data_IF_647013855981
#
_entry.id   IF_647013855981
#
_cell.length_a   1.000
_cell.length_b   1.000
_cell.length_c   1.000
_cell.angle_alpha   90.00
_cell.angle_beta   90.00
_cell.angle_gamma   90.00
#
_symmetry.space_group_name_H-M   'P 1'
#
loop_
_entity.id
_entity.type
_entity.pdbx_description
1 polymer ?
#
# COMPACT_ATOMS: atom_id res chain seq x y z
N UNK A 1 -2.58 10.54 22.57
CA UNK A 1 -1.61 9.43 21.66
C UNK A 1 -1.42 9.63 20.54
N UNK A 2 -0.12 10.54 20.42
CA UNK A 2 0.58 10.56 18.44
C UNK A 2 0.86 9.45 18.22
N UNK A 3 0.47 9.49 16.68
CA UNK A 3 1.07 8.31 16.09
C UNK A 3 2.68 8.40 15.70
N UNK A 4 2.57 6.80 15.99
CA UNK A 4 4.02 6.12 16.30
C UNK A 4 5.18 6.98 15.01
N UNK A 5 4.42 6.63 13.87
CA UNK A 5 5.16 7.54 12.43
C UNK A 5 5.49 8.80 12.52
N UNK A 6 4.98 9.57 13.44
CA UNK A 6 5.02 10.95 13.36
C UNK A 6 6.36 11.01 14.38
N UNK A 7 6.51 10.72 15.26
CA UNK A 7 7.78 10.97 16.16
C UNK A 7 9.16 10.03 15.61
N UNK A 8 9.34 8.81 15.10
CA UNK A 8 10.24 8.56 13.95
C UNK A 8 10.30 9.56 13.13
N UNK A 9 9.23 10.25 12.61
CA UNK A 9 9.67 11.18 11.15
C UNK A 9 10.34 12.32 11.41
N UNK A 10 9.94 12.80 13.07
CA UNK A 10 10.87 13.90 14.13
C UNK A 10 12.32 13.68 14.42
N UNK A 11 12.71 11.94 14.82
CA UNK A 11 13.91 11.87 14.94
C UNK A 11 14.89 11.75 13.58
N UNK A 12 14.02 11.35 12.52
CA UNK A 12 15.03 11.39 11.66
C UNK A 12 15.25 12.88 10.68
N UNK A 13 14.52 13.80 10.94
CA UNK A 13 14.36 15.08 10.34
C UNK A 13 15.66 16.29 11.35
N UNK A 14 16.23 15.82 12.02
CA UNK A 14 17.12 16.16 13.00
C UNK A 14 18.79 15.63 12.89
N UNK A 15 19.40 16.64 12.30
CA UNK A 15 20.97 16.03 12.31
C UNK A 15 21.49 16.90 13.61
N UNK A 16 22.59 16.03 14.16
CA UNK A 16 23.29 16.88 15.77
C UNK A 16 24.63 16.60 14.69
N UNK A 17 24.80 18.46 15.28
CA UNK A 17 26.74 18.56 14.54
C UNK A 17 27.32 18.96 15.71
N UNK A 18 28.17 18.34 15.92
CA UNK A 18 29.13 18.74 17.27
C UNK A 18 30.15 19.41 16.32
N UNK A 19 30.55 20.67 16.76
CA UNK A 19 31.71 21.80 16.35
C UNK A 19 33.22 21.08 16.50
N UNK A 20 33.48 20.48 16.09
CA UNK A 20 35.31 20.32 16.65
C UNK A 20 35.84 21.39 16.48
N UNK A 21 36.18 21.78 17.85
CA UNK A 21 37.53 23.22 18.03
C UNK A 21 36.68 23.55 19.40
N UNK A 22 37.99 22.93 20.02
CA UNK A 22 38.35 23.35 21.50
C UNK A 22 38.32 24.24 22.16
N UNK A 23 36.87 24.61 23.17
CA UNK A 23 37.26 26.00 23.47
C UNK A 23 36.07 25.62 24.72
N UNK A 24 35.88 25.49 25.74
CA UNK A 24 34.81 25.25 26.75
C UNK A 24 33.50 26.14 26.93
N UNK A 25 32.18 25.34 26.69
CA UNK A 25 31.37 25.65 26.34
C UNK A 25 30.37 25.52 24.85
N UNK A 26 30.55 24.65 24.73
CA UNK A 26 30.08 23.73 23.39
C UNK A 26 28.41 23.56 23.51
N UNK A 27 27.50 24.71 23.81
CA UNK A 27 25.73 24.83 23.21
C UNK A 27 25.66 23.62 22.31
N UNK A 28 24.62 22.73 22.30
CA UNK A 28 24.76 21.63 20.94
C UNK A 28 23.91 21.78 20.03
N UNK A 29 23.38 22.05 18.99
CA UNK A 29 22.80 22.59 17.58
C UNK A 29 22.14 20.82 17.13
N UNK A 30 20.85 21.61 16.51
CA UNK A 30 20.09 20.93 15.90
C UNK A 30 19.57 21.09 14.35
N UNK A 31 19.70 20.71 13.53
CA UNK A 31 19.48 21.57 12.08
C UNK A 31 18.44 20.74 11.73
N UNK A 32 17.20 21.48 11.01
CA UNK A 32 15.85 20.65 10.77
C UNK A 32 16.48 20.46 8.74
N UNK A 33 16.03 19.28 8.70
CA UNK A 33 16.55 18.54 7.37
C UNK A 33 15.84 18.91 6.49
N UNK A 34 14.87 19.70 6.36
CA UNK A 34 13.79 20.04 5.15
C UNK A 34 13.97 21.67 4.84
N UNK A 35 14.38 22.39 5.99
CA UNK A 35 14.62 23.71 5.98
C UNK A 35 15.80 24.33 6.40
N UNK A 36 16.90 23.74 6.23
CA UNK A 36 18.27 24.06 7.16
C UNK A 36 18.41 24.50 7.94
N UNK A 37 17.28 25.41 9.17
CA UNK A 37 17.13 25.88 10.27
C UNK A 37 18.30 25.49 11.49
N UNK A 38 18.95 26.16 12.09
CA UNK A 38 19.89 25.96 13.50
C UNK A 38 19.31 26.11 14.39
N UNK A 39 18.69 24.96 15.69
CA UNK A 39 18.19 25.71 16.81
C UNK A 39 19.62 25.14 17.98
N UNK A 40 19.29 25.60 18.67
CA UNK A 40 20.38 25.51 19.96
C UNK A 40 19.32 24.33 20.73
N UNK A 41 20.43 23.26 21.22
CA UNK A 41 19.57 22.43 21.96
C UNK A 41 20.70 22.11 22.93
N UNK A 42 20.10 22.70 24.26
CA UNK A 42 20.64 22.29 25.90
C UNK A 42 20.01 21.45 26.48
N UNK A 43 20.31 20.06 27.15
CA UNK A 43 20.08 18.76 26.67
C UNK A 43 19.20 18.77 28.51
N UNK A 44 19.17 20.01 29.38
CA UNK A 44 19.09 20.03 30.61
C UNK A 44 17.32 21.47 30.82
N UNK A 45 17.07 21.85 29.43
CA UNK A 45 16.78 23.03 29.36
C UNK A 45 15.64 23.19 28.31
N UNK A 46 16.11 22.55 27.15
CA UNK A 46 15.41 22.97 25.88
C UNK A 46 15.09 21.58 25.44
N UNK A 47 13.46 21.34 25.63
CA UNK A 47 13.22 19.90 25.39
C UNK A 47 13.23 19.74 23.94
N UNK A 48 12.72 18.51 23.17
CA UNK A 48 11.98 18.62 21.71
C UNK A 48 10.98 19.52 21.08
N UNK A 49 10.73 20.25 21.76
CA UNK A 49 9.12 21.22 21.43
C UNK A 49 9.60 21.75 20.67
N UNK A 50 10.78 23.02 21.07
CA UNK A 50 10.65 23.98 19.50
C UNK A 50 10.70 23.59 17.71
N UNK A 51 11.62 22.51 18.03
CA UNK A 51 12.10 21.25 16.79
C UNK A 51 10.57 20.93 16.34
N UNK A 52 9.33 20.43 17.62
CA UNK A 52 8.12 19.89 16.71
C UNK A 52 7.44 21.12 16.51
N UNK A 53 7.16 22.12 17.20
CA UNK A 53 6.84 23.74 16.39
C UNK A 53 7.00 24.01 15.38
N UNK A 54 8.18 24.19 14.76
CA UNK A 54 8.60 24.34 13.95
C UNK A 54 8.75 23.52 12.77
N UNK A 55 8.64 21.81 12.74
CA UNK A 55 8.19 21.13 11.54
C UNK A 55 6.57 21.07 11.48
N UNK A 56 5.77 21.42 12.61
CA UNK A 56 4.87 21.23 12.46
C UNK A 56 3.96 22.86 12.16
N UNK A 57 4.57 23.50 12.30
CA UNK A 57 3.63 25.15 12.21
C UNK A 57 4.38 25.88 11.63
N UNK A 58 5.55 26.00 11.06
CA UNK A 58 6.10 26.90 10.60
C UNK A 58 7.85 26.86 9.49
N UNK A 59 7.25 25.24 9.35
CA UNK A 59 8.49 24.68 8.26
C UNK A 59 7.97 24.30 7.15
N UNK A 60 7.60 25.90 6.37
CA UNK A 60 7.06 25.52 4.63
C UNK A 60 7.64 24.56 3.81
N UNK A 61 8.33 24.39 3.77
CA UNK A 61 9.17 23.01 2.72
C UNK A 61 8.64 21.82 3.68
N UNK A 62 8.69 21.23 4.82
CA UNK A 62 7.80 20.57 5.35
C UNK A 62 6.22 19.98 4.43
N UNK A 63 5.96 21.19 5.40
CA UNK A 63 4.11 21.23 4.55
C UNK A 63 4.29 21.03 3.14
N UNK A 64 5.32 21.60 1.79
CA UNK A 64 5.49 21.60 0.88
C UNK A 64 5.43 19.92 0.40
N UNK A 65 6.45 19.00 1.32
CA UNK A 65 7.14 17.48 1.02
C UNK A 65 5.97 16.95 1.36
N UNK A 66 4.70 17.16 2.32
CA UNK A 66 4.05 16.50 2.92
C UNK A 66 2.59 16.40 1.88
N UNK A 67 2.60 17.67 1.17
CA UNK A 67 1.84 17.60 -0.37
C UNK A 67 2.28 16.96 -1.16
N UNK A 68 3.42 16.72 -1.57
CA UNK A 68 3.73 16.00 -2.45
C UNK A 68 3.61 14.67 -2.50
N UNK A 69 4.02 14.29 -0.70
CA UNK A 69 3.77 12.62 -0.49
C UNK A 69 2.11 12.11 -0.49
N UNK A 70 1.11 13.34 -0.15
CA UNK A 70 0.23 12.94 -0.28
C UNK A 70 -0.73 12.91 -1.59
N UNK A 71 -0.13 14.10 -2.58
CA UNK A 71 -0.27 13.92 -3.95
C UNK A 71 0.88 13.83 -5.15
N UNK A 72 0.93 12.60 -4.97
CA UNK A 72 1.71 11.68 -5.79
C UNK A 72 1.56 11.43 -7.25
N UNK A 73 1.32 12.17 -8.51
CA UNK A 73 0.32 12.21 -9.70
C UNK A 73 0.36 10.89 -9.97
N UNK A 74 1.26 10.10 -9.80
CA UNK A 74 1.54 8.63 -10.30
C UNK A 74 0.24 8.01 -9.45
N UNK A 75 -0.02 7.91 -8.73
CA UNK A 75 -0.64 7.05 -7.64
C UNK A 75 -2.28 7.90 -8.14
N UNK A 76 -2.57 9.10 -8.78
CA UNK A 76 -3.37 9.39 -9.38
C UNK A 76 -3.96 9.41 -10.94
N UNK A 77 -3.28 9.03 -11.21
CA UNK A 77 -3.54 8.95 -13.26
C UNK A 77 -3.64 8.01 -13.54
N UNK A 78 -4.58 7.64 -13.53
CA UNK A 78 -5.96 6.80 -14.38
C UNK A 78 -5.03 6.29 -15.82
N UNK A 79 -5.41 4.96 -15.63
CA UNK A 79 -4.67 4.22 -17.19
C UNK A 79 -5.94 4.31 -18.24
N UNK A 80 -5.80 4.62 -19.53
CA UNK A 80 -7.41 4.34 -20.56
C UNK A 80 -7.11 3.03 -20.73
N UNK A 81 -8.17 1.97 -20.69
CA UNK A 81 -7.93 0.76 -21.29
C UNK A 81 -9.49 0.09 -21.51
N UNK A 82 -9.41 -0.40 -22.78
CA UNK A 82 -10.30 -1.16 -23.28
C UNK A 82 -11.47 -2.11 -22.34
N UNK A 83 -12.48 -1.54 -21.98
CA UNK A 83 -13.45 -2.67 -21.40
C UNK A 83 -13.40 -4.03 -21.90
N UNK A 84 -13.00 -5.10 -20.86
CA UNK A 84 -13.07 -6.29 -22.06
C UNK A 84 -14.74 -6.65 -22.25
N UNK A 85 -14.98 -7.30 -23.59
CA UNK A 85 -16.44 -7.66 -23.73
C UNK A 85 -16.92 -8.26 -23.37
N UNK A 86 -17.25 -8.27 -22.12
CA UNK A 86 -18.54 -9.94 -21.64
C UNK A 86 -19.71 -9.93 -22.79
N UNK A 87 -19.40 -11.36 -23.28
CA UNK A 87 -19.92 -11.81 -24.21
C UNK A 87 -21.64 -11.39 -23.95
N UNK A 88 -22.23 -10.66 -25.01
CA UNK A 88 -23.60 -10.37 -24.84
C UNK A 88 -24.24 -8.96 -24.89
N UNK A 89 -23.34 -7.68 -25.54
CA UNK A 89 -23.72 -6.43 -25.69
C UNK A 89 -22.99 -6.18 -27.56
N UNK A 90 -23.93 -6.04 -28.05
CA UNK A 90 -24.02 -5.73 -30.00
C UNK A 90 -23.35 -4.41 -30.04
N UNK A 91 -21.85 -3.86 -29.41
CA UNK A 91 -21.34 -2.86 -29.53
C UNK A 91 -19.98 -3.44 -29.93
N UNK A 92 -20.08 -3.52 -31.45
CA UNK A 92 -18.52 -3.61 -31.65
C UNK A 92 -17.41 -2.79 -31.13
N UNK A 93 -17.28 -1.28 -30.83
CA UNK A 93 -16.85 -0.57 -30.38
C UNK A 93 -16.17 -0.69 -29.10
N UNK A 94 -14.90 -1.25 -29.09
CA UNK A 94 -14.44 -1.11 -27.42
C UNK A 94 -14.45 -0.20 -26.62
N UNK A 95 -15.26 -0.08 -25.39
CA UNK A 95 -15.27 1.34 -24.66
C UNK A 95 -14.08 1.64 -23.75
N UNK A 96 -13.48 3.09 -24.07
CA UNK A 96 -12.67 3.27 -23.28
C UNK A 96 -13.11 3.51 -22.37
N UNK A 97 -12.48 3.28 -21.19
CA UNK A 97 -12.63 3.61 -19.35
C UNK A 97 -11.02 3.62 -18.82
N UNK A 98 -11.52 4.96 -17.83
CA UNK A 98 -9.98 5.18 -17.23
C UNK A 98 -10.11 3.80 -15.74
N UNK A 99 -9.06 2.99 -16.12
CA UNK A 99 -9.06 2.15 -15.38
C UNK A 99 -8.19 2.67 -14.32
N UNK A 100 -8.35 2.30 -12.94
CA UNK A 100 -7.73 2.40 -11.84
C UNK A 100 -7.12 0.69 -11.55
N UNK A 101 -5.90 0.32 -11.04
CA UNK A 101 -5.19 -0.44 -10.23
C UNK A 101 -6.14 -0.52 -9.44
N UNK A 102 -6.68 -1.79 -8.80
CA UNK A 102 -7.29 -1.89 -7.62
C UNK A 102 -6.65 -3.42 -7.03
N UNK A 103 -6.24 -3.48 -5.97
CA UNK A 103 -5.81 -4.49 -5.40
C UNK A 103 -6.86 -5.40 -5.21
N UNK A 104 -7.53 -5.36 -4.71
CA UNK A 104 -8.84 -6.29 -4.45
C UNK A 104 -9.53 -6.90 -5.60
N UNK A 105 -9.58 -6.13 -6.70
CA UNK A 105 -10.18 -6.93 -7.76
C UNK A 105 -9.13 -8.20 -8.57
N UNK A 106 -7.53 -7.72 -8.25
CA UNK A 106 -6.06 -8.00 -8.79
C UNK A 106 -6.27 -9.93 -8.04
N UNK A 107 -6.87 -9.10 -6.30
CA UNK A 107 -6.55 -10.68 -5.42
C UNK A 107 -7.55 -11.91 -5.75
N UNK A 108 -8.42 -11.10 -6.32
CA UNK A 108 -9.88 -11.72 -6.68
C UNK A 108 -9.61 -12.71 -7.58
N UNK A 109 -8.60 -12.24 -8.76
CA UNK A 109 -8.46 -12.95 -9.93
C UNK A 109 -7.48 -13.78 -9.94
N UNK A 110 -6.71 -13.61 -8.99
CA UNK A 110 -5.53 -14.43 -8.47
C UNK A 110 -6.08 -15.58 -7.69
N UNK A 111 -6.94 -15.50 -7.10
CA UNK A 111 -7.73 -16.50 -6.26
C UNK A 111 -8.22 -17.68 -7.69
N UNK A 112 -9.42 -16.92 -8.27
CA UNK A 112 -9.76 -17.49 -9.47
C UNK A 112 -8.77 -18.22 -10.41
N UNK A 113 -7.83 -18.15 -10.86
CA UNK A 113 -6.98 -18.50 -11.64
C UNK A 113 -6.30 -19.76 -10.81
N UNK A 114 -6.23 -19.62 -9.78
CA UNK A 114 -5.58 -20.68 -8.83
C UNK A 114 -6.91 -21.82 -8.38
N UNK A 115 -8.12 -21.59 -8.19
CA UNK A 115 -8.99 -22.34 -8.08
C UNK A 115 -9.57 -23.16 -9.83
N UNK A 116 -9.19 -22.42 -10.84
CA UNK A 116 -9.47 -22.77 -12.19
C UNK A 116 -8.58 -23.75 -12.60
N UNK A 117 -7.01 -23.15 -12.33
CA UNK A 117 -6.05 -24.00 -12.98
C UNK A 117 -5.26 -25.17 -11.82
N UNK A 118 -6.13 -25.15 -10.85
CA UNK A 118 -5.79 -26.12 -9.17
C UNK A 118 -4.18 -26.02 -9.23
N UNK A 119 -4.05 -24.63 -9.26
CA UNK A 119 -2.20 -24.40 -8.70
C UNK A 119 -2.21 -24.72 -7.47
N UNK A 120 -0.80 -25.32 -7.17
CA UNK A 120 -0.68 -25.71 -5.68
C UNK A 120 -0.52 -24.21 -5.02
N UNK A 121 -0.91 -23.76 -4.02
CA UNK A 121 -1.22 -21.89 -2.84
C UNK A 121 0.39 -21.69 -2.94
N UNK A 122 1.75 -22.22 -3.04
CA UNK A 122 3.22 -21.59 -3.16
C UNK A 122 3.31 -21.54 -4.51
N UNK A 123 2.79 -21.02 -5.25
CA UNK A 123 3.25 -21.16 -6.71
C UNK A 123 3.53 -19.53 -6.99
N UNK A 124 2.50 -18.99 -5.79
CA UNK A 124 2.92 -17.27 -5.83
C UNK A 124 4.19 -17.05 -5.14
N UNK A 125 5.09 -17.89 -4.48
CA UNK A 125 6.23 -17.63 -3.95
C UNK A 125 7.13 -18.08 -4.79
N UNK A 126 6.84 -18.60 -5.66
CA UNK A 126 7.94 -19.03 -6.90
C UNK A 126 8.41 -17.48 -7.57
N UNK A 127 9.70 -17.34 -8.01
CA UNK A 127 10.35 -16.26 -7.97
C UNK A 127 10.07 -15.52 -9.55
N UNK A 128 9.79 -17.12 -10.37
CA UNK A 128 9.20 -16.38 -11.87
C UNK A 128 8.16 -15.81 -11.74
N UNK A 129 7.16 -16.19 -11.09
CA UNK A 129 5.05 -15.65 -10.39
C UNK A 129 5.58 -13.93 -10.19
N UNK A 130 6.49 -13.90 -9.54
CA UNK A 130 7.11 -12.26 -8.63
C UNK A 130 7.74 -11.49 -9.61
N UNK A 131 8.63 -12.06 -10.63
CA UNK A 131 8.97 -11.11 -11.55
C UNK A 131 7.95 -10.87 -12.75
N UNK A 132 7.23 -12.19 -13.15
CA UNK A 132 6.19 -11.47 -13.80
C UNK A 132 5.21 -10.61 -13.67
N UNK A 133 4.96 -10.84 -12.14
CA UNK A 133 3.77 -9.81 -11.56
C UNK A 133 4.92 -8.23 -11.48
N UNK A 134 5.41 -8.11 -11.43
CA UNK A 134 6.15 -7.03 -11.21
C UNK A 134 6.38 -6.55 -12.06
N UNK A 135 6.79 -7.23 -13.44
CA UNK A 135 6.67 -6.41 -15.10
C UNK A 135 5.11 -6.03 -15.26
N UNK A 136 4.43 -7.07 -14.87
CA UNK A 136 2.77 -6.66 -15.82
C UNK A 136 2.11 -5.17 -14.74
N UNK A 137 2.38 -5.00 -12.99
CA UNK A 137 2.32 -4.62 -12.64
C UNK A 137 2.88 -4.29 -11.21
N UNK A 138 3.79 -2.48 -11.79
CA UNK A 138 4.63 -2.33 -10.34
C UNK A 138 4.15 -1.93 -9.65
N UNK A 139 2.56 -1.15 -10.10
CA UNK A 139 1.74 -0.64 -8.77
C UNK A 139 1.46 -1.75 -7.61
N UNK A 140 2.05 -2.90 -7.69
CA UNK A 140 1.76 -3.88 -6.72
C UNK A 140 2.97 -4.58 -6.30
N UNK A 141 3.28 -3.63 -5.28
CA UNK A 141 4.62 -3.96 -4.56
C UNK A 141 4.46 -4.89 -3.44
N UNK A 142 3.63 -5.67 -3.05
CA UNK A 142 3.25 -6.95 -2.37
C UNK A 142 2.65 -8.02 -2.54
N UNK A 143 2.34 -8.41 -3.65
CA UNK A 143 2.05 -9.97 -4.21
C UNK A 143 2.04 -10.84 -2.48
N UNK A 144 0.58 -11.18 -2.69
CA UNK A 144 0.03 -11.98 -1.59
C UNK A 144 0.76 -13.01 -1.24
N UNK A 145 1.39 -13.67 -0.36
CA UNK A 145 1.61 -14.85 -0.18
C UNK A 145 0.82 -15.65 0.08
N UNK A 146 1.41 -17.48 0.24
CA UNK A 146 0.38 -18.17 0.37
C UNK A 146 -0.75 -18.43 0.90
N UNK A 147 -0.41 -18.06 2.50
CA UNK A 147 -1.31 -18.11 3.53
C UNK A 147 -2.67 -16.82 3.16
N UNK A 148 -2.17 -15.75 2.46
CA UNK A 148 -3.06 -14.91 1.82
C UNK A 148 -4.33 -15.44 1.11
N UNK A 149 -3.65 -15.95 -0.45
CA UNK A 149 -4.25 -16.42 -1.55
C UNK A 149 -5.22 -17.81 -1.05
N UNK A 150 -4.66 -18.50 0.06
CA UNK A 150 -5.55 -19.92 0.86
C UNK A 150 -6.54 -19.11 1.55
N UNK A 151 -6.77 -18.04 1.99
CA UNK A 151 -7.86 -17.34 2.67
C UNK A 151 -8.84 -16.73 1.29
N UNK A 152 -8.59 -16.01 0.89
CA UNK A 152 -8.94 -15.48 -0.70
C UNK A 152 -10.19 -16.68 -1.33
N UNK A 153 -9.08 -17.89 -1.69
CA UNK A 153 -9.89 -18.81 -2.12
C UNK A 153 -10.66 -19.59 -1.06
N UNK A 154 -10.73 -19.46 0.11
CA UNK A 154 -11.72 -19.81 1.29
C UNK A 154 -12.55 -18.71 1.29
N UNK A 155 -12.34 -17.64 0.88
CA UNK A 155 -13.83 -16.35 1.03
C UNK A 155 -14.61 -16.79 -0.34
N UNK A 156 -13.93 -17.26 -1.38
CA UNK A 156 -14.89 -17.80 -2.27
C UNK A 156 -15.44 -18.89 -2.50
N UNK A 157 -15.15 -19.38 -1.67
CA UNK A 157 -15.68 -21.11 -1.48
C UNK A 157 -17.13 -20.96 -0.08
N UNK A 158 -16.69 -19.72 0.66
CA UNK A 158 -17.83 -19.64 1.20
C UNK A 158 -18.94 -18.85 0.24
N UNK A 159 -18.79 -17.98 -0.22
CA UNK A 159 -19.40 -17.09 -0.65
C UNK A 159 -20.50 -18.00 -2.21
N UNK A 160 -19.38 -18.96 -2.49
CA UNK A 160 -19.99 -19.65 -3.55
C UNK A 160 -21.16 -20.71 -2.65
N UNK A 161 -20.58 -21.43 -1.20
CA UNK A 161 -21.60 -21.76 -0.58
C UNK A 161 -22.83 -21.38 -0.49
N UNK A 162 -22.46 -20.42 0.17
CA UNK A 162 -23.89 -19.05 0.37
C UNK A 162 -24.66 -19.27 -0.79
N UNK A 163 -24.15 -18.64 -1.92
CA UNK A 163 -25.09 -18.52 -2.96
C UNK A 163 -25.84 -19.67 -3.23
N UNK A 164 -24.93 -21.29 -3.41
CA UNK A 164 -25.51 -22.60 -4.02
C UNK A 164 -26.82 -22.77 -2.90
N UNK A 165 -26.41 -22.79 -1.32
CA UNK A 165 -27.34 -23.09 -0.30
C UNK A 165 -28.42 -21.96 -0.34
N UNK A 166 -28.65 -20.84 -1.17
CA UNK A 166 -29.78 -20.04 -0.78
C UNK A 166 -31.05 -20.55 -2.46
N UNK A 167 -30.27 -20.63 -3.48
CA UNK A 167 -30.69 -21.23 -4.76
C UNK A 167 -31.40 -22.63 -4.40
N UNK A 168 -30.57 -23.86 -3.81
CA UNK A 168 -31.05 -25.22 -3.04
C UNK A 168 -32.54 -25.14 -2.08
N UNK A 169 -32.48 -24.23 -1.48
CA UNK A 169 -32.93 -23.78 -0.50
C UNK A 169 -34.78 -24.44 -0.16
N UNK A 170 -35.53 -24.29 -1.89
CA UNK A 170 -36.89 -24.86 -1.68
C UNK A 170 -36.80 -26.60 -2.18
N UNK A 171 -35.62 -26.58 -2.58
CA UNK A 171 -35.93 -27.93 -4.18
C UNK A 171 -35.57 -29.10 -2.87
N UNK A 172 -35.91 -30.10 -3.59
CA UNK A 172 -35.59 -31.87 -3.16
C UNK A 172 -34.96 -32.39 -4.16
N UNK A 173 -33.44 -31.87 -3.76
CA UNK A 173 -31.87 -32.54 -4.58
C UNK A 173 -31.20 -33.46 -4.24
N UNK A 174 -30.80 -34.56 -5.00
CA UNK A 174 -29.66 -35.58 -4.42
C UNK A 174 -28.85 -35.19 -4.95
N UNK A 175 -27.40 -35.18 -4.40
CA UNK A 175 -26.03 -34.71 -5.01
C UNK A 175 -25.41 -35.94 -5.10
N UNK A 176 -24.81 -36.34 -6.17
CA UNK A 176 -23.81 -37.28 -6.05
C UNK A 176 -21.98 -36.98 -6.10
N UNK A 177 -21.41 -37.74 -4.90
CA UNK A 177 -20.12 -36.61 -5.43
C UNK A 177 -19.60 -38.20 -5.65
N UNK A 178 -18.49 -38.29 -6.68
CA UNK A 178 -17.83 -39.29 -7.30
C UNK A 178 -16.12 -38.74 -6.48
N UNK A 179 -15.99 -39.92 -5.60
CA UNK A 179 -14.12 -39.70 -4.74
C UNK A 179 -13.50 -40.39 -5.52
#
# INVERSE_FOLDING_TARGET
MERPAIREAIQSAVSHSMDDSGVTGQKRKAICNYCGQIYTCDPNASGTSSMKTHIKLLCRQYEFSQFNLKNNPAKRQKTLAFEPVNGGGTSMVPKLTAASFSVEASRKALAEMIILDEFPFRFVEGQGFKRFIYVMQPKWENPPGRLMVAKDCMKIYQDGKKSLKRALKDQRICLTTDT
#
